data_IF_468958868772
#
_entry.id   IF_468958868772
#
_cell.length_a   1.000
_cell.length_b   1.000
_cell.length_c   1.000
_cell.angle_alpha   90.00
_cell.angle_beta   90.00
_cell.angle_gamma   90.00
#
_symmetry.space_group_name_H-M   'P 1'
#
loop_
_entity.id
_entity.type
_entity.pdbx_description
1 polymer ?
#
# COMPACT_ATOMS: atom_id res chain seq x y z
N UNK A 1 -17.61 -21.64 16.86
CA UNK A 1 -17.18 -20.29 16.73
C UNK A 1 -16.47 -21.01 15.45
N UNK A 2 -16.68 -20.87 14.15
CA UNK A 2 -15.67 -21.05 12.95
C UNK A 2 -14.78 -20.14 12.84
N UNK A 3 -13.48 -19.81 12.86
CA UNK A 3 -12.24 -18.69 12.79
C UNK A 3 -12.58 -19.18 11.16
N UNK A 4 -13.04 -17.96 10.08
CA UNK A 4 -12.62 -18.18 8.62
C UNK A 4 -11.53 -17.19 8.60
N UNK A 5 -10.60 -17.64 7.68
CA UNK A 5 -9.18 -17.05 7.42
C UNK A 5 -9.34 -16.05 6.77
N UNK A 6 -9.03 -14.59 6.70
CA UNK A 6 -8.96 -13.24 5.98
C UNK A 6 -7.77 -13.72 5.23
N UNK A 7 -8.04 -13.38 3.57
CA UNK A 7 -6.90 -13.48 2.72
C UNK A 7 -6.39 -12.45 2.41
N UNK A 8 -5.25 -11.79 2.15
CA UNK A 8 -4.43 -10.87 2.13
C UNK A 8 -3.33 -11.14 1.09
N UNK A 9 -3.56 -10.21 -0.19
CA UNK A 9 -2.83 -10.88 -1.35
C UNK A 9 -1.70 -9.36 -1.54
N UNK A 10 -0.21 -10.04 -1.02
CA UNK A 10 0.77 -9.29 -0.82
C UNK A 10 1.83 -8.74 -2.31
N UNK A 11 1.74 -9.75 -2.77
CA UNK A 11 2.81 -9.98 -4.02
C UNK A 11 1.97 -9.07 -5.03
N UNK A 12 3.12 -8.56 -6.11
CA UNK A 12 2.97 -7.44 -6.73
C UNK A 12 1.93 -7.80 -8.04
N UNK A 13 0.46 -7.24 -7.78
CA UNK A 13 -0.37 -7.40 -8.55
C UNK A 13 0.00 -6.56 -10.47
N UNK A 14 -0.07 -7.40 -11.16
CA UNK A 14 -0.66 -6.98 -12.24
C UNK A 14 -1.38 -6.84 -12.97
N UNK A 15 -1.85 -5.60 -13.65
CA UNK A 15 -3.06 -5.05 -13.50
C UNK A 15 -4.09 -6.06 -14.66
N UNK A 16 -3.52 -6.46 -15.61
CA UNK A 16 -4.12 -7.52 -16.74
C UNK A 16 -4.91 -8.68 -15.97
N UNK A 17 -3.87 -9.32 -14.50
CA UNK A 17 -4.20 -10.00 -13.87
C UNK A 17 -5.84 -10.29 -12.79
N UNK A 18 -6.06 -8.60 -12.55
CA UNK A 18 -7.50 -8.19 -11.87
C UNK A 18 -8.72 -9.37 -11.79
N UNK A 19 -9.21 -9.60 -12.96
CA UNK A 19 -10.11 -9.92 -14.22
C UNK A 19 -10.17 -11.11 -13.56
N UNK A 20 -8.60 -12.26 -13.05
CA UNK A 20 -8.96 -13.30 -12.37
C UNK A 20 -8.34 -13.50 -11.35
N UNK A 21 -8.84 -13.02 -10.38
CA UNK A 21 -8.83 -12.13 -9.10
C UNK A 21 -10.22 -12.96 -8.40
N UNK A 22 -9.96 -13.82 -7.19
CA UNK A 22 -11.28 -14.27 -6.69
C UNK A 22 -11.80 -12.81 -6.08
N UNK A 23 -13.06 -12.44 -5.66
CA UNK A 23 -13.20 -10.91 -5.39
C UNK A 23 -13.38 -10.71 -3.30
N UNK A 24 -12.98 -12.43 -3.01
CA UNK A 24 -13.13 -12.19 -1.72
C UNK A 24 -12.30 -11.99 -0.55
N UNK A 25 -11.06 -11.58 -1.42
CA UNK A 25 -9.87 -10.86 -0.96
C UNK A 25 -10.26 -9.87 0.25
N UNK A 26 -9.48 -10.04 1.75
CA UNK A 26 -9.56 -8.67 2.37
C UNK A 26 -9.11 -7.48 2.40
N UNK A 27 -7.59 -7.76 1.68
CA UNK A 27 -6.75 -6.80 1.43
C UNK A 27 -5.67 -6.75 0.67
N UNK A 28 -5.64 -5.79 -0.26
CA UNK A 28 -4.64 -6.03 -1.37
C UNK A 28 -3.35 -4.98 -0.60
N UNK A 29 -2.38 -5.27 -0.66
CA UNK A 29 -1.09 -4.55 -0.14
C UNK A 29 -0.57 -3.88 -0.95
N UNK A 30 -0.33 -3.78 -2.42
CA UNK A 30 0.68 -4.35 -3.16
C UNK A 30 0.03 -3.24 -4.73
N UNK A 31 -0.67 -1.95 -4.01
CA UNK A 31 -1.24 -0.76 -4.74
C UNK A 31 0.02 0.49 -5.10
N UNK A 32 0.89 -0.52 -6.41
CA UNK A 32 1.79 0.88 -6.68
C UNK A 32 1.60 1.87 -7.71
N UNK A 33 0.75 2.01 -8.20
CA UNK A 33 0.33 2.90 -9.23
C UNK A 33 -1.08 3.42 -9.39
N UNK A 34 -1.55 4.73 -9.80
CA UNK A 34 -2.76 5.01 -9.76
C UNK A 34 -3.40 4.49 -10.78
N UNK A 35 -3.13 3.97 -11.79
CA UNK A 35 -3.94 3.06 -12.95
C UNK A 35 -4.17 2.01 -12.34
N UNK A 36 -3.51 1.06 -11.71
CA UNK A 36 -3.93 0.28 -10.89
C UNK A 36 -5.51 0.27 -9.82
N UNK A 37 -4.55 0.96 -9.43
CA UNK A 37 -6.11 1.56 -7.83
C UNK A 37 -7.51 1.76 -8.84
N UNK A 38 -7.29 2.88 -9.55
CA UNK A 38 -8.69 3.09 -10.49
C UNK A 38 -9.30 1.51 -11.14
N UNK A 39 -8.27 0.54 -11.73
CA UNK A 39 -8.94 -0.46 -12.42
C UNK A 39 -9.37 -1.62 -11.35
N UNK A 40 -8.38 -1.91 -10.47
CA UNK A 40 -9.44 -2.58 -9.00
C UNK A 40 -10.41 -1.34 -8.31
N UNK A 41 -10.97 -0.20 -8.16
CA UNK A 41 -12.04 0.38 -8.18
C UNK A 41 -13.31 0.01 -8.55
N UNK A 42 -12.88 0.21 -10.20
CA UNK A 42 -13.44 -0.39 -11.39
C UNK A 42 -14.19 -1.73 -10.77
N UNK A 43 -13.15 -2.60 -10.59
CA UNK A 43 -13.24 -4.04 -10.79
C UNK A 43 -14.24 -4.27 -9.30
N UNK A 44 -14.23 -3.91 -8.31
CA UNK A 44 -14.89 -4.10 -7.08
C UNK A 44 -16.80 -3.33 -7.23
N UNK A 45 -16.29 -2.41 -8.18
CA UNK A 45 -17.53 -1.97 -8.92
C UNK A 45 -18.76 -3.08 -9.39
N UNK A 46 -17.79 -3.29 -10.52
CA UNK A 46 -18.47 -4.56 -11.28
C UNK A 46 -18.91 -5.86 -10.52
N UNK A 47 -18.32 -6.16 -9.15
CA UNK A 47 -18.83 -7.22 -8.40
C UNK A 47 -19.75 -6.78 -6.89
N UNK A 48 -20.24 -5.42 -6.95
CA UNK A 48 -21.09 -4.55 -5.86
C UNK A 48 -20.74 -4.80 -4.54
N UNK A 49 -18.93 -4.79 -4.65
CA UNK A 49 -17.84 -5.13 -3.39
C UNK A 49 -17.54 -3.98 -3.12
N UNK A 50 -16.69 -3.70 -1.95
CA UNK A 50 -15.33 -3.25 -1.26
C UNK A 50 -14.38 -3.75 -0.80
N UNK A 51 -13.12 -3.48 -0.99
CA UNK A 51 -11.71 -3.93 -0.63
C UNK A 51 -11.09 -3.22 0.07
N UNK A 52 -10.46 -3.31 1.09
CA UNK A 52 -9.21 -3.06 2.08
C UNK A 52 -7.84 -2.74 1.08
N UNK A 53 -6.80 -1.44 0.55
CA UNK A 53 -6.17 -1.48 0.56
C UNK A 53 -4.74 -0.92 0.99
N UNK A 54 -3.60 -1.17 0.94
CA UNK A 54 -2.21 -0.39 1.34
C UNK A 54 -1.90 0.14 -0.04
N UNK A 55 -1.37 1.25 0.08
CA UNK A 55 -0.06 1.65 -0.88
C UNK A 55 1.39 1.05 -0.98
N UNK A 56 1.43 0.80 -1.96
CA UNK A 56 2.91 0.45 -2.04
C UNK A 56 4.07 1.76 -2.08
N UNK A 57 4.63 1.87 -1.81
CA UNK A 57 5.43 3.35 -1.75
C UNK A 57 7.16 2.43 -1.54
N UNK A 58 8.05 3.11 -2.66
CA UNK A 58 9.26 2.56 -2.90
C UNK A 58 10.05 3.91 -2.00
N UNK A 59 10.59 3.61 -0.89
CA UNK A 59 10.97 4.61 0.12
C UNK A 59 12.92 4.24 -0.45
N UNK A 60 12.97 3.48 -0.78
CA UNK A 60 14.43 2.97 -1.25
C UNK A 60 14.92 3.79 -2.27
N UNK A 61 13.96 4.10 -3.19
CA UNK A 61 14.35 4.66 -4.26
C UNK A 61 15.37 3.67 -5.34
N UNK A 62 15.43 2.09 -5.06
CA UNK A 62 15.85 0.98 -6.44
C UNK A 62 15.03 0.91 -7.50
N UNK A 63 15.65 1.19 -8.48
CA UNK A 63 14.28 1.41 -9.90
C UNK A 63 13.54 -0.42 -9.99
N UNK A 64 14.32 -1.21 -9.36
CA UNK A 64 13.80 -2.50 -9.72
C UNK A 64 12.37 -2.72 -8.50
N UNK A 65 12.31 -2.09 -7.70
CA UNK A 65 11.48 -2.07 -6.65
C UNK A 65 10.13 -1.80 -7.43
N UNK A 66 9.21 -1.65 -6.70
CA UNK A 66 7.64 -1.61 -7.23
C UNK A 66 7.42 -0.33 -6.47
N UNK A 67 6.08 0.18 -6.22
CA UNK A 67 5.43 1.47 -5.82
C UNK A 67 5.64 2.87 -5.99
N UNK A 68 4.93 3.55 -5.49
CA UNK A 68 4.85 5.12 -6.05
C UNK A 68 6.28 5.54 -5.10
N UNK A 69 7.11 6.46 -5.87
CA UNK A 69 7.95 7.20 -5.83
C UNK A 69 8.24 8.26 -4.37
N UNK A 70 8.74 7.46 -3.48
CA UNK A 70 8.55 7.92 -1.86
C UNK A 70 10.26 8.45 -1.76
N UNK A 71 10.90 8.12 -2.28
CA UNK A 71 12.64 7.97 -2.58
C UNK A 71 12.82 9.66 -1.73
N UNK A 72 12.26 10.74 -1.69
CA UNK A 72 12.92 11.97 -1.88
C UNK A 72 11.46 13.15 -1.04
N UNK A 73 12.09 13.94 -0.38
CA UNK A 73 11.32 15.28 0.17
C UNK A 73 10.27 16.05 -1.09
N UNK A 74 11.21 16.35 -2.61
CA UNK A 74 10.86 16.64 -2.96
C UNK A 74 9.39 16.26 -3.96
N UNK A 75 9.40 14.37 -3.82
CA UNK A 75 8.64 13.56 -4.73
C UNK A 75 7.27 13.50 -3.51
N UNK A 76 7.86 13.90 -2.07
CA UNK A 76 6.81 13.52 -0.85
C UNK A 76 4.86 14.13 -1.57
N UNK A 77 5.13 15.61 -1.85
CA UNK A 77 3.51 16.39 -2.19
C UNK A 77 3.04 15.85 -3.29
N UNK A 78 3.41 15.24 -4.08
CA UNK A 78 2.94 14.66 -5.38
C UNK A 78 2.33 13.32 -5.23
N UNK A 79 3.18 12.91 -3.91
CA UNK A 79 2.88 10.93 -3.63
C UNK A 79 1.73 11.24 -2.81
N UNK A 80 1.69 12.28 -1.69
CA UNK A 80 0.25 12.80 -1.02
C UNK A 80 -1.05 13.20 -2.09
N UNK A 81 -1.03 14.14 -2.82
CA UNK A 81 -2.08 13.88 -3.70
C UNK A 81 -2.32 13.17 -4.55
N UNK A 82 -1.47 12.57 -4.84
CA UNK A 82 -2.22 10.80 -5.45
C UNK A 82 -2.37 9.90 -4.61
N UNK A 83 -2.10 9.86 -3.69
CA UNK A 83 -3.04 9.47 -2.96
C UNK A 83 -4.43 9.49 -1.92
N UNK A 84 -4.35 11.08 -1.61
CA UNK A 84 -5.68 11.74 -1.60
C UNK A 84 -6.59 11.41 -3.15
N UNK A 85 -6.17 11.27 -4.10
CA UNK A 85 -6.89 11.24 -5.43
C UNK A 85 -7.18 9.86 -5.21
N UNK A 86 -6.66 8.59 -4.60
CA UNK A 86 -6.95 7.37 -4.40
C UNK A 86 -7.99 7.04 -3.55
N UNK A 87 -8.31 7.78 -2.21
CA UNK A 87 -9.22 7.86 -1.49
C UNK A 87 -10.42 8.15 -1.44
N UNK A 88 -10.11 9.17 -2.48
CA UNK A 88 -11.83 9.30 -3.21
C UNK A 88 -12.71 8.33 -4.07
N UNK A 89 -12.30 7.44 -3.97
CA UNK A 89 -12.94 6.37 -4.19
C UNK A 89 -13.57 5.19 -3.84
N UNK A 90 -14.55 5.32 -4.32
CA UNK A 90 -15.78 4.42 -3.84
C UNK A 90 -16.07 3.21 -3.18
N UNK A 91 -15.04 1.75 -4.49
CA UNK A 91 -14.96 0.76 -4.09
C UNK A 91 -13.55 -0.18 -3.37
N UNK A 92 -12.66 0.96 -3.54
CA UNK A 92 -11.33 0.36 -2.76
C UNK A 92 -11.58 1.65 -1.94
N UNK A 93 -11.59 1.08 -0.39
CA UNK A 93 -10.34 2.05 0.83
C UNK A 93 -9.04 1.69 1.16
N UNK A 94 -8.09 2.95 1.08
CA UNK A 94 -7.00 2.64 1.35
C UNK A 94 -7.16 3.16 3.23
N UNK A 95 -6.36 2.07 3.63
CA UNK A 95 -6.19 1.91 5.12
C UNK A 95 -4.75 2.18 5.12
N UNK A 96 -3.50 2.27 4.52
CA UNK A 96 -2.67 2.51 4.79
C UNK A 96 -1.53 2.32 3.61
N UNK A 97 -0.22 2.52 4.05
CA UNK A 97 0.69 2.10 3.18
C UNK A 97 1.80 0.75 3.48
N UNK A 98 2.47 0.27 2.77
CA UNK A 98 3.06 -1.06 2.23
C UNK A 98 4.66 -0.62 1.80
N UNK A 99 5.79 -0.42 2.56
CA UNK A 99 6.80 -0.69 1.94
C UNK A 99 7.74 -2.21 2.31
N UNK A 100 8.58 -2.60 0.90
CA UNK A 100 9.39 -3.07 0.92
C UNK A 100 10.84 -2.78 0.75
N UNK A 101 11.69 -2.83 1.65
CA UNK A 101 12.53 -2.35 1.77
C UNK A 101 13.85 -2.99 1.13
N UNK A 102 15.01 -2.20 0.30
CA UNK A 102 16.00 -2.93 0.07
C UNK A 102 16.82 -4.36 0.46
N UNK A 103 17.32 -5.10 -0.18
CA UNK A 103 18.25 -6.37 0.64
C UNK A 103 19.19 -5.77 1.89
N UNK A 104 19.12 -6.33 3.18
CA UNK A 104 19.88 -5.71 4.02
C UNK A 104 20.69 -6.92 4.54
N UNK A 105 21.80 -6.57 4.42
CA UNK A 105 22.64 -7.55 5.63
C UNK A 105 22.72 -7.69 7.13
N UNK A 106 22.04 -6.48 7.45
CA UNK A 106 21.82 -6.34 9.04
C UNK A 106 20.64 -5.37 9.23
N UNK A 107 19.31 -6.00 10.00
CA UNK A 107 17.93 -5.24 10.46
C UNK A 107 17.99 -3.39 10.16
N UNK A 108 18.95 -3.03 10.87
CA UNK A 108 19.69 -1.85 11.41
C UNK A 108 19.04 -0.82 9.79
N UNK A 109 19.44 -1.82 8.99
CA UNK A 109 19.62 -1.31 7.78
C UNK A 109 18.09 -0.52 7.16
N UNK A 110 17.09 -1.23 7.54
CA UNK A 110 15.87 -0.60 6.91
C UNK A 110 15.04 0.17 8.25
N UNK A 111 15.54 0.42 9.24
CA UNK A 111 15.27 1.05 10.41
C UNK A 111 14.44 1.91 10.05
N UNK A 112 15.26 3.25 8.97
CA UNK A 112 15.44 4.19 8.68
C UNK A 112 14.03 4.31 7.23
N UNK A 113 14.00 3.40 6.56
CA UNK A 113 12.79 3.47 5.55
C UNK A 113 11.48 3.02 6.24
N UNK A 114 11.96 2.03 7.45
CA UNK A 114 10.17 2.66 8.36
C UNK A 114 9.38 3.12 8.70
N UNK A 115 10.82 4.19 9.74
CA UNK A 115 10.25 5.26 10.70
C UNK A 115 9.57 6.55 9.09
N UNK A 116 10.69 6.33 7.81
CA UNK A 116 10.10 7.33 6.82
C UNK A 116 8.49 6.73 6.60
N UNK A 117 8.50 5.27 6.40
CA UNK A 117 7.34 5.12 5.72
C UNK A 117 6.17 5.35 7.27
N UNK A 118 6.16 5.44 8.16
CA UNK A 118 5.46 6.00 9.76
C UNK A 118 4.94 7.10 9.07
N UNK A 119 6.49 8.12 9.00
CA UNK A 119 6.12 9.28 9.09
C UNK A 119 4.69 9.91 7.76
N UNK A 120 5.54 9.20 6.96
CA UNK A 120 4.44 9.79 5.47
C UNK A 120 2.97 8.76 5.77
N UNK A 121 2.84 8.00 6.26
CA UNK A 121 1.42 7.66 6.84
C UNK A 121 0.67 8.61 7.96
N UNK A 122 1.29 8.97 8.90
CA UNK A 122 0.94 9.99 9.81
C UNK A 122 0.74 11.67 8.98
N UNK A 123 1.51 11.79 8.08
CA UNK A 123 1.55 12.88 7.03
C UNK A 123 -0.07 12.62 6.22
N UNK A 124 -0.52 11.92 5.57
CA UNK A 124 -1.62 11.62 4.54
C UNK A 124 -2.44 11.33 5.67
N UNK A 125 -2.26 11.17 6.64
CA UNK A 125 -3.66 10.83 7.41
C UNK A 125 -4.13 12.20 8.13
N UNK A 126 -3.14 12.74 8.57
CA UNK A 126 -3.38 14.46 8.95
C UNK A 126 -4.00 15.32 7.87
N UNK A 127 -3.64 15.35 6.65
CA UNK A 127 -3.69 16.06 5.53
C UNK A 127 -5.35 15.57 5.30
N UNK A 128 -5.47 14.14 5.02
CA UNK A 128 -7.06 13.99 4.75
C UNK A 128 -7.87 13.92 5.36
N UNK A 129 -7.63 14.12 6.40
CA UNK A 129 -8.49 13.32 7.32
C UNK A 129 -8.90 12.03 8.20
N UNK A 130 -8.47 10.98 7.34
CA UNK A 130 -8.94 9.87 7.56
C UNK A 130 -8.44 8.85 8.30
N UNK A 131 -9.30 8.83 9.55
CA UNK A 131 -8.82 8.43 11.10
C UNK A 131 -8.44 6.96 10.55
N UNK A 132 -8.49 5.84 9.43
CA UNK A 132 -8.16 4.46 9.29
C UNK A 132 -7.37 4.40 8.51
N UNK A 133 -6.43 5.93 7.78
CA UNK A 133 -5.60 5.20 6.98
C UNK A 133 -3.71 5.35 8.33
N UNK A 134 -3.98 4.13 8.79
CA UNK A 134 -2.88 3.62 9.84
C UNK A 134 -2.09 2.54 9.42
N UNK A 135 -2.76 1.86 8.57
CA UNK A 135 -2.27 0.25 8.62
C UNK A 135 -0.92 0.82 7.91
N UNK A 136 0.69 -0.22 8.40
CA UNK A 136 1.54 -0.32 7.68
C UNK A 136 1.83 -1.57 7.52
N UNK A 137 1.59 -1.91 6.34
CA UNK A 137 2.49 -3.19 6.03
C UNK A 137 4.06 -3.12 5.90
N UNK A 138 4.93 -3.42 6.85
CA UNK A 138 6.17 -3.56 6.44
C UNK A 138 7.27 -4.76 7.25
N UNK A 139 8.55 -4.90 7.25
CA UNK A 139 9.23 -6.26 8.33
C UNK A 139 8.63 -6.92 7.14
N UNK A 140 9.71 -8.31 7.08
CA UNK A 140 9.87 -9.34 6.77
C UNK A 140 10.17 -10.13 8.18
N UNK A 141 10.39 -11.34 7.57
CA UNK A 141 11.24 -12.51 8.71
C UNK A 141 12.45 -12.60 9.22
N UNK A 142 12.94 -11.40 8.48
CA UNK A 142 14.23 -11.06 8.73
C UNK A 142 14.63 -9.69 9.60
N UNK A 143 13.42 -9.05 9.76
CA UNK A 143 13.85 -7.61 10.18
C UNK A 143 12.27 -7.07 11.03
N UNK A 144 11.51 -7.91 11.21
CA UNK A 144 10.09 -7.55 12.04
C UNK A 144 10.47 -6.65 13.69
N UNK A 145 11.50 -7.44 14.10
CA UNK A 145 11.60 -6.79 15.16
C UNK A 145 11.90 -5.99 15.46
N UNK A 146 12.07 -4.41 14.54
CA UNK A 146 12.82 -3.37 14.44
C UNK A 146 12.37 -2.40 14.18
#
# INVERSE_FOLDING_TARGET
>A
MDILPLWHMIGHLQSRKIKMMHPSFSCIHSVDSFELAQKLNHFYEEKNAKIDVLIEVNISGEESKYGFDGSSVQKRESLISTIEAICSFSHIKAIGLMTMPPYADQPTQNEACYNLCREYCEKIQNVTGLSDFKQLSMGTSADFET
#
